data_IF_591445636987
#
_entry.id   IF_591445636987
#
_cell.length_a   1.000
_cell.length_b   1.000
_cell.length_c   1.000
_cell.angle_alpha   90.00
_cell.angle_beta   90.00
_cell.angle_gamma   90.00
#
_symmetry.space_group_name_H-M   'P 1'
#
loop_
_entity.id
_entity.type
_entity.pdbx_description
1 polymer ?
#
# COMPACT_ATOMS: atom_id res chain seq x y z
N UNK A 1 -1.49 -18.23 7.35
CA UNK A 1 -1.27 -20.07 7.02
C UNK A 1 -0.66 -20.26 5.68
N UNK A 2 0.11 -21.10 6.07
CA UNK A 2 0.53 -21.91 4.70
C UNK A 2 -0.43 -22.91 4.10
N UNK A 3 -0.65 -22.62 2.76
CA UNK A 3 -1.41 -23.01 1.75
C UNK A 3 -0.42 -24.75 1.55
N UNK A 4 -1.55 -25.66 1.31
CA UNK A 4 -0.51 -27.18 0.69
C UNK A 4 0.17 -27.17 -0.23
N UNK A 5 1.01 -25.82 -0.38
CA UNK A 5 2.29 -26.38 -1.30
C UNK A 5 1.92 -28.03 -1.78
N UNK A 6 2.86 -28.78 -0.88
CA UNK A 6 3.43 -29.97 -0.92
C UNK A 6 2.15 -30.79 -0.52
N UNK A 7 1.45 -30.65 -0.70
CA UNK A 7 -0.37 -31.63 -0.41
C UNK A 7 -0.38 -31.47 1.02
N UNK A 8 -1.90 -32.24 1.05
CA UNK A 8 -2.08 -32.62 2.71
C UNK A 8 -1.76 -33.39 3.32
N UNK A 9 -1.53 -33.20 4.30
CA UNK A 9 -1.24 -34.57 5.61
C UNK A 9 -1.81 -35.44 5.41
N UNK A 10 -1.35 -36.82 4.84
CA UNK A 10 -2.60 -38.47 5.08
C UNK A 10 -2.61 -38.64 6.45
N UNK A 11 -1.60 -37.90 7.70
CA UNK A 11 -1.54 -37.79 8.92
C UNK A 11 -2.92 -37.35 9.73
N UNK A 12 -3.72 -36.24 9.30
CA UNK A 12 -4.63 -35.92 9.64
C UNK A 12 -5.99 -36.48 10.23
N UNK A 13 -6.33 -36.39 11.25
CA UNK A 13 -8.02 -36.93 11.30
C UNK A 13 -8.76 -35.95 11.09
N UNK A 14 -9.16 -36.22 9.58
CA UNK A 14 -10.44 -35.65 8.94
C UNK A 14 -11.59 -36.38 9.56
N UNK A 15 -12.83 -35.47 9.53
CA UNK A 15 -14.09 -36.74 9.21
C UNK A 15 -14.23 -37.25 8.29
N UNK A 16 -15.06 -38.45 7.99
CA UNK A 16 -14.91 -39.22 7.35
C UNK A 16 -15.23 -38.22 5.84
N UNK A 17 -16.64 -37.81 5.95
CA UNK A 17 -17.13 -37.08 4.37
C UNK A 17 -16.45 -36.30 4.04
N UNK A 18 -14.92 -35.06 4.80
CA UNK A 18 -13.89 -34.87 4.25
C UNK A 18 -13.01 -35.76 3.86
N UNK A 19 -12.36 -37.19 4.42
CA UNK A 19 -11.68 -37.90 4.08
C UNK A 19 -12.49 -38.73 2.34
N UNK A 20 -13.42 -38.52 2.13
CA UNK A 20 -14.13 -38.93 1.03
C UNK A 20 -13.66 -37.48 -0.47
N UNK A 21 -13.75 -36.33 0.21
CA UNK A 21 -13.83 -35.27 -0.33
C UNK A 21 -12.08 -34.82 -0.64
N UNK A 22 -11.18 -35.59 -0.67
CA UNK A 22 -10.01 -36.07 -0.99
C UNK A 22 -9.76 -36.94 -1.60
N UNK A 23 -8.22 -37.01 -2.25
CA UNK A 23 -7.70 -37.88 -2.98
C UNK A 23 -5.81 -37.56 -3.24
N UNK A 24 -5.68 -38.97 -3.37
CA UNK A 24 -4.08 -38.79 -3.69
C UNK A 24 -4.03 -38.65 -5.41
N UNK A 25 -2.51 -38.24 -5.39
CA UNK A 25 -2.58 -37.54 -6.98
C UNK A 25 -0.72 -36.95 -6.77
N UNK A 26 0.18 -38.10 -7.39
CA UNK A 26 1.40 -37.72 -7.66
C UNK A 26 1.87 -38.18 -6.03
N UNK A 27 1.66 -38.23 -5.26
CA UNK A 27 2.09 -39.05 -3.93
C UNK A 27 1.69 -37.75 -2.84
N UNK A 28 0.92 -36.73 -3.27
CA UNK A 28 0.05 -36.08 -2.44
C UNK A 28 -1.00 -36.28 -2.13
N UNK A 29 -2.26 -36.01 -0.89
CA UNK A 29 -3.53 -35.64 -0.79
C UNK A 29 -3.46 -34.42 -1.18
N UNK A 30 -4.70 -33.87 -2.13
CA UNK A 30 -5.38 -32.98 -2.91
C UNK A 30 -7.01 -33.26 -2.73
N UNK A 31 -7.51 -31.69 -2.50
CA UNK A 31 -9.11 -31.73 -2.82
C UNK A 31 -9.26 -32.91 -3.60
N UNK A 32 -10.88 -32.89 -4.06
CA UNK A 32 -11.21 -34.08 -4.66
C UNK A 32 -11.40 -33.91 -6.12
N UNK A 33 -11.48 -34.23 -7.05
CA UNK A 33 -11.69 -34.11 -8.98
C UNK A 33 -13.15 -32.89 -9.10
N UNK A 34 -13.90 -33.53 -8.12
CA UNK A 34 -15.19 -32.43 -8.05
C UNK A 34 -15.16 -31.22 -8.13
N UNK A 35 -15.97 -30.01 -8.66
CA UNK A 35 -16.49 -28.62 -7.52
C UNK A 35 -16.91 -28.88 -6.32
N UNK A 36 -17.50 -30.00 -6.01
CA UNK A 36 -18.55 -30.31 -4.60
C UNK A 36 -17.39 -31.15 -4.04
N UNK A 37 -16.47 -31.85 -3.79
CA UNK A 37 -15.87 -32.33 -3.18
C UNK A 37 -14.64 -31.39 -2.30
N UNK A 38 -14.24 -30.48 -3.84
CA UNK A 38 -13.34 -29.36 -3.17
C UNK A 38 -13.94 -28.16 -2.21
N UNK A 39 -15.22 -27.90 -2.81
CA UNK A 39 -15.73 -26.80 -2.23
C UNK A 39 -16.02 -27.59 -0.67
N UNK A 40 -16.08 -28.43 -0.15
CA UNK A 40 -16.59 -29.37 1.01
C UNK A 40 -15.28 -29.16 1.82
N UNK A 41 -14.38 -29.69 0.95
CA UNK A 41 -12.87 -29.23 1.34
C UNK A 41 -12.68 -28.16 2.28
N UNK A 42 -12.57 -27.25 1.43
CA UNK A 42 -12.43 -25.37 1.99
C UNK A 42 -13.87 -25.40 2.82
N UNK A 43 -14.90 -25.50 2.77
CA UNK A 43 -15.81 -25.51 3.77
C UNK A 43 -15.06 -25.72 5.25
N UNK A 44 -14.72 -27.05 5.07
CA UNK A 44 -14.59 -27.75 6.09
C UNK A 44 -13.30 -26.91 7.27
N UNK A 45 -12.17 -26.65 5.89
CA UNK A 45 -11.06 -25.67 6.34
C UNK A 45 -11.49 -24.70 7.05
N UNK A 46 -11.93 -23.86 6.47
CA UNK A 46 -12.62 -22.01 6.97
C UNK A 46 -13.36 -21.87 8.29
N UNK A 47 -14.25 -23.01 8.33
CA UNK A 47 -14.92 -23.49 9.28
C UNK A 47 -13.83 -23.85 10.79
N UNK A 48 -13.15 -24.60 10.50
CA UNK A 48 -12.10 -24.68 11.39
C UNK A 48 -11.79 -23.92 11.82
N UNK A 49 -11.05 -23.02 11.04
CA UNK A 49 -10.31 -21.61 11.60
C UNK A 49 -11.01 -20.64 12.14
N UNK A 50 -12.38 -20.50 11.58
CA UNK A 50 -13.28 -19.52 11.93
C UNK A 50 -13.75 -20.11 13.24
N UNK A 51 -13.70 -21.55 13.68
CA UNK A 51 -14.43 -22.01 15.04
C UNK A 51 -12.98 -22.02 16.45
N UNK A 52 -11.41 -21.45 15.85
CA UNK A 52 -10.76 -21.17 16.57
C UNK A 52 -10.68 -20.09 16.65
N UNK A 53 -11.31 -19.16 16.63
CA UNK A 53 -11.42 -17.57 16.76
C UNK A 53 -11.08 -16.87 15.66
N UNK A 54 -10.42 -17.53 14.51
CA UNK A 54 -10.04 -16.14 13.06
C UNK A 54 -11.17 -15.59 12.52
N UNK A 55 -10.84 -14.24 12.40
CA UNK A 55 -11.81 -13.42 11.75
C UNK A 55 -11.14 -12.95 10.61
N UNK A 56 -10.32 -13.22 10.10
CA UNK A 56 -9.18 -13.07 9.07
C UNK A 56 -8.23 -14.00 8.88
N UNK A 57 -7.35 -13.78 7.74
CA UNK A 57 -6.73 -15.20 6.96
C UNK A 57 -5.56 -14.60 5.94
N UNK A 58 -4.20 -15.02 6.18
CA UNK A 58 -3.70 -14.62 4.80
C UNK A 58 -3.27 -16.40 4.41
N UNK A 59 -3.39 -16.53 3.60
CA UNK A 59 -3.03 -17.71 2.81
C UNK A 59 -1.86 -17.42 1.82
N UNK A 60 -0.78 -18.30 2.44
CA UNK A 60 0.15 -18.32 1.55
C UNK A 60 0.24 -19.43 0.29
N UNK A 61 1.03 -19.35 -0.63
CA UNK A 61 1.62 -20.10 -1.52
C UNK A 61 0.29 -20.75 -2.50
N UNK A 62 -0.36 -19.71 -2.89
CA UNK A 62 -1.66 -19.57 -3.45
C UNK A 62 -1.00 -20.30 -5.04
N UNK A 63 -0.48 -19.66 -5.63
CA UNK A 63 -0.09 -20.43 -6.79
C UNK A 63 0.70 -21.34 -7.14
N UNK A 64 0.89 -22.07 -6.10
CA UNK A 64 1.96 -23.68 -6.11
C UNK A 64 0.34 -24.87 -6.59
N UNK A 65 -1.28 -24.24 -6.03
CA UNK A 65 -1.75 -24.81 -6.40
C UNK A 65 -1.52 -25.50 -8.29
N UNK A 66 -1.72 -25.05 -8.86
CA UNK A 66 -1.48 -25.43 -10.45
C UNK A 66 -0.58 -26.60 -10.39
N UNK A 67 0.82 -26.24 -10.22
CA UNK A 67 1.09 -27.03 -10.16
C UNK A 67 1.42 -28.52 -9.47
N UNK A 68 0.58 -28.93 -8.16
CA UNK A 68 -0.27 -29.92 -7.74
C UNK A 68 -0.86 -30.81 -8.50
N UNK A 69 -1.54 -30.13 -9.53
CA UNK A 69 -2.26 -30.78 -10.27
C UNK A 69 -1.68 -31.78 -11.33
N UNK A 70 -0.19 -30.93 -11.92
CA UNK A 70 0.42 -31.26 -13.15
C UNK A 70 0.25 -32.69 -13.47
N UNK A 71 0.39 -32.86 -14.66
CA UNK A 71 -0.01 -34.60 -14.93
C UNK A 71 -1.06 -35.26 -15.28
N UNK A 72 -2.40 -34.14 -14.36
CA UNK A 72 -3.82 -35.01 -14.79
C UNK A 72 -4.32 -34.25 -16.16
N UNK A 73 -5.68 -34.52 -16.33
CA UNK A 73 -5.80 -33.98 -17.56
C UNK A 73 -6.94 -33.00 -17.32
N UNK A 74 -7.29 -32.32 -16.51
CA UNK A 74 -7.84 -30.96 -15.93
C UNK A 74 -7.49 -30.02 -14.81
N UNK A 75 -5.94 -30.27 -15.06
CA UNK A 75 -4.57 -29.28 -14.34
C UNK A 75 -5.58 -27.65 -13.97
N UNK A 76 -5.44 -27.40 -14.64
CA UNK A 76 -6.23 -25.47 -14.78
C UNK A 76 -7.64 -25.24 -14.49
N UNK A 77 -8.72 -26.50 -14.35
CA UNK A 77 -9.96 -26.53 -14.00
C UNK A 77 -9.62 -26.68 -12.95
N UNK A 78 -8.81 -27.89 -12.25
CA UNK A 78 -8.97 -28.14 -10.77
C UNK A 78 -8.27 -26.89 -10.20
N UNK A 79 -7.29 -26.47 -10.31
CA UNK A 79 -6.25 -25.68 -9.53
C UNK A 79 -7.66 -24.20 -9.62
N UNK A 80 -8.19 -23.67 -10.35
CA UNK A 80 -9.21 -22.91 -10.43
C UNK A 80 -10.35 -23.05 -9.60
N UNK A 81 -11.03 -24.26 -9.59
CA UNK A 81 -12.08 -24.62 -8.82
C UNK A 81 -11.46 -24.22 -6.83
N UNK A 82 -10.31 -24.67 -7.01
CA UNK A 82 -9.70 -24.64 -5.24
C UNK A 82 -9.67 -23.02 -5.08
N UNK A 83 -8.88 -21.75 -5.93
CA UNK A 83 -9.14 -20.53 -6.21
C UNK A 83 -10.34 -19.72 -5.44
N UNK A 84 -11.53 -20.65 -6.91
CA UNK A 84 -12.87 -20.19 -6.55
C UNK A 84 -13.79 -20.68 -4.99
N UNK A 85 -13.22 -21.75 -4.62
CA UNK A 85 -13.89 -22.28 -3.70
C UNK A 85 -13.35 -21.35 -2.15
N UNK A 86 -11.76 -21.29 -1.89
CA UNK A 86 -11.40 -20.54 -1.25
C UNK A 86 -12.12 -19.33 -1.37
N UNK A 87 -12.00 -18.58 -2.25
CA UNK A 87 -13.20 -17.10 -2.20
C UNK A 87 -14.16 -17.20 -1.99
N UNK A 88 -14.86 -18.30 -2.53
CA UNK A 88 -16.41 -18.41 -1.82
C UNK A 88 -16.20 -18.61 -0.76
N UNK A 89 -15.79 -19.80 0.21
CA UNK A 89 -15.99 -19.60 1.57
C UNK A 89 -15.24 -19.00 2.35
N UNK A 90 -14.45 -18.13 2.13
CA UNK A 90 -14.10 -17.24 3.16
C UNK A 90 -15.11 -16.25 3.16
N UNK A 91 -15.66 -16.11 1.94
CA UNK A 91 -17.08 -14.86 1.92
C UNK A 91 -18.12 -15.37 2.86
N UNK A 92 -18.53 -16.53 2.58
CA UNK A 92 -19.90 -17.33 2.72
C UNK A 92 -19.85 -17.42 4.31
N UNK A 93 -18.64 -17.54 4.80
CA UNK A 93 -18.14 -17.41 6.58
C UNK A 93 -18.27 -16.47 7.08
N UNK A 94 -17.87 -15.16 6.46
CA UNK A 94 -17.39 -13.83 6.63
C UNK A 94 -16.11 -13.73 7.67
N UNK A 95 -14.94 -14.25 6.86
CA UNK A 95 -13.59 -14.13 7.11
C UNK A 95 -12.55 -13.65 6.38
N UNK A 96 -12.16 -12.69 6.65
CA UNK A 96 -11.81 -11.85 5.48
C UNK A 96 -10.23 -12.76 4.92
N UNK A 97 -9.97 -12.28 3.37
CA UNK A 97 -9.06 -13.40 2.97
C UNK A 97 -7.72 -12.13 2.42
N UNK A 98 -6.86 -12.05 3.12
CA UNK A 98 -5.63 -11.79 2.06
C UNK A 98 -4.64 -13.13 1.34
N UNK A 99 -4.71 -12.92 -0.33
CA UNK A 99 -3.90 -13.39 -1.11
C UNK A 99 -2.50 -13.43 -1.03
N UNK A 100 -1.74 -14.44 -0.54
CA UNK A 100 -0.59 -13.90 -0.62
C UNK A 100 -0.06 -15.51 -1.46
N UNK A 101 1.59 -15.23 -2.22
CA UNK A 101 2.13 -16.07 -3.68
C UNK A 101 1.03 -16.59 -4.68
N UNK A 102 0.16 -15.18 -4.92
CA UNK A 102 -0.59 -15.64 -5.71
C UNK A 102 -1.00 -15.06 -6.87
N UNK A 103 0.73 -14.30 -7.29
CA UNK A 103 0.82 -13.81 -8.86
C UNK A 103 0.59 -14.73 -9.67
N UNK A 104 -0.42 -15.30 -9.91
CA UNK A 104 -1.11 -16.15 -11.06
C UNK A 104 -2.05 -15.59 -11.88
N UNK A 105 -1.89 -15.73 -13.10
CA UNK A 105 -3.47 -15.60 -13.64
C UNK A 105 -4.57 -16.23 -13.30
N UNK A 106 -4.16 -17.34 -12.41
CA UNK A 106 -5.66 -18.33 -12.20
C UNK A 106 -6.11 -17.37 -11.17
N UNK A 107 -5.06 -16.92 -10.06
CA UNK A 107 -5.33 -16.36 -8.93
C UNK A 107 -5.85 -14.76 -9.11
N UNK A 108 -5.12 -13.99 -10.02
CA UNK A 108 -5.47 -12.67 -10.12
C UNK A 108 -6.50 -12.54 -10.84
N UNK A 109 -7.34 -13.40 -11.76
CA UNK A 109 -8.38 -13.00 -12.59
C UNK A 109 -9.39 -13.60 -11.83
N UNK A 110 -9.79 -14.14 -10.78
CA UNK A 110 -10.34 -14.94 -10.04
C UNK A 110 -10.32 -14.78 -8.55
N UNK A 111 -10.36 -13.46 -8.86
CA UNK A 111 -10.46 -13.02 -7.37
C UNK A 111 -11.88 -12.20 -6.73
N UNK A 112 -12.69 -12.51 -6.21
CA UNK A 112 -14.26 -12.34 -6.69
C UNK A 112 -14.75 -11.50 -5.25
N UNK A 113 -14.02 -12.12 -4.12
CA UNK A 113 -14.57 -11.27 -2.70
C UNK A 113 -13.37 -11.27 -2.03
N UNK A 114 -12.39 -11.41 -1.71
CA UNK A 114 -11.45 -10.67 -1.51
C UNK A 114 -10.95 -9.37 -2.46
N UNK A 115 -10.44 -8.85 -1.00
CA UNK A 115 -10.23 -7.53 -1.53
C UNK A 115 -8.29 -7.19 -0.98
N UNK A 116 -7.52 -7.96 -0.79
CA UNK A 116 -6.29 -7.73 -0.51
C UNK A 116 -5.54 -8.80 -0.69
N UNK A 117 -4.47 -8.84 -1.92
CA UNK A 117 -3.59 -9.27 -2.74
C UNK A 117 -1.57 -9.18 -2.51
N UNK A 118 -0.99 -9.92 -1.93
CA UNK A 118 0.14 -9.69 -1.83
C UNK A 118 0.96 -9.27 -3.34
N UNK A 119 1.82 -8.37 -3.69
CA UNK A 119 2.41 -7.57 -4.74
C UNK A 119 3.59 -7.78 -4.57
N UNK A 120 4.50 -8.20 -3.76
CA UNK A 120 5.89 -8.15 -4.05
C UNK A 120 6.28 -9.72 -3.26
N UNK A 121 7.91 -9.94 -3.47
CA UNK A 121 8.46 -10.81 -2.62
C UNK A 121 8.74 -10.21 -1.39
N UNK A 122 8.93 -11.16 -0.54
CA UNK A 122 9.11 -11.01 1.18
C UNK A 122 10.08 -9.88 1.33
N UNK A 123 9.31 -8.55 2.25
CA UNK A 123 10.40 -8.15 2.88
C UNK A 123 11.76 -9.25 3.83
N UNK A 124 12.70 -8.78 4.22
CA UNK A 124 14.11 -8.89 4.71
C UNK A 124 14.41 -7.89 5.33
N UNK A 125 14.20 -8.61 6.82
CA UNK A 125 15.30 -7.18 7.73
C UNK A 125 16.68 -7.24 7.37
N UNK A 126 17.69 -6.16 7.24
CA UNK A 126 18.88 -6.06 7.26
C UNK A 126 19.47 -6.50 6.14
N UNK A 127 18.58 -6.54 5.03
CA UNK A 127 18.70 -6.63 3.64
C UNK A 127 18.20 -5.64 2.38
N UNK A 128 19.07 -4.88 2.12
CA UNK A 128 19.48 -3.70 1.42
C UNK A 128 18.80 -4.08 -0.11
N UNK A 129 19.57 -4.84 -0.76
CA UNK A 129 19.01 -5.87 -2.18
C UNK A 129 17.63 -6.16 -2.09
N UNK A 130 17.63 -6.92 -1.49
CA UNK A 130 15.98 -7.47 -1.17
C UNK A 130 14.68 -6.49 -0.75
N UNK A 131 15.48 -5.45 -0.21
CA UNK A 131 14.68 -4.37 0.19
C UNK A 131 14.24 -3.70 -1.07
N UNK A 132 15.36 -3.21 -1.95
CA UNK A 132 15.12 -2.37 -3.36
C UNK A 132 14.26 -3.45 -4.43
N UNK A 133 14.48 -4.59 -4.38
CA UNK A 133 13.61 -5.57 -5.03
C UNK A 133 12.65 -5.43 -4.90
N UNK A 134 11.84 -5.92 -3.55
CA UNK A 134 11.01 -5.51 -3.02
C UNK A 134 10.20 -4.50 -2.98
N UNK A 135 10.25 -2.97 -2.85
CA UNK A 135 10.15 -1.93 -3.24
C UNK A 135 9.57 -1.98 -4.76
N UNK A 136 10.57 -2.05 -5.71
CA UNK A 136 10.59 -2.17 -7.49
C UNK A 136 9.14 -2.91 -7.47
N UNK A 137 9.11 -4.00 -7.21
CA UNK A 137 7.68 -5.59 -7.40
C UNK A 137 6.54 -4.84 -6.70
N UNK A 138 6.19 -4.26 -5.48
CA UNK A 138 5.61 -3.97 -4.87
C UNK A 138 4.38 -2.40 -5.69
N UNK A 139 5.21 -1.73 -6.18
CA UNK A 139 4.69 -0.70 -7.06
C UNK A 139 4.37 -1.23 -8.55
N UNK A 140 5.05 -1.91 -9.15
CA UNK A 140 5.08 -2.38 -10.36
C UNK A 140 4.30 -3.07 -10.67
N UNK A 141 3.73 -3.93 -9.86
CA UNK A 141 2.99 -5.23 -9.80
C UNK A 141 1.20 -4.83 -9.68
N UNK A 142 1.50 -3.74 -8.57
CA UNK A 142 0.23 -2.33 -8.36
C UNK A 142 -0.50 -1.96 -9.54
N UNK A 143 0.43 -1.62 -10.50
CA UNK A 143 -0.37 -0.88 -11.81
C UNK A 143 -1.69 -1.81 -11.95
N UNK A 144 -1.42 -3.17 -12.29
CA UNK A 144 -2.20 -3.94 -12.76
C UNK A 144 -3.02 -4.31 -11.08
N UNK A 145 -2.54 -4.89 -10.43
CA UNK A 145 -3.54 -5.02 -9.36
C UNK A 145 -4.65 -4.30 -8.48
N UNK A 146 -3.16 -3.29 -8.78
CA UNK A 146 -4.56 -2.60 -7.76
C UNK A 146 -5.56 -1.68 -8.53
N UNK A 147 -6.05 -2.19 -9.45
CA UNK A 147 -7.07 -1.67 -10.31
C UNK A 147 -8.34 -2.47 -9.46
N UNK A 148 -8.30 -3.46 -8.99
CA UNK A 148 -8.91 -4.84 -8.13
C UNK A 148 -9.17 -4.67 -6.75
N UNK A 149 -8.10 -4.61 -6.32
CA UNK A 149 -7.14 -5.20 -4.76
C UNK A 149 -6.88 -4.10 -4.25
N UNK A 150 -6.55 -4.00 -3.15
CA UNK A 150 -5.61 -3.01 -2.37
C UNK A 150 -4.31 -4.14 -2.21
N UNK A 151 -3.06 -3.94 -2.62
CA UNK A 151 -2.17 -4.22 -2.48
C UNK A 151 -1.27 -4.23 -1.32
N UNK A 152 -1.10 -5.61 -0.62
CA UNK A 152 -0.63 -6.24 0.60
C UNK A 152 1.30 -5.79 -0.54
N UNK A 153 2.03 -4.90 0.28
CA UNK A 153 3.56 -4.92 0.48
C UNK A 153 3.81 -5.29 1.31
N UNK A 154 3.46 -6.39 2.14
CA UNK A 154 3.91 -6.96 3.09
C UNK A 154 4.33 -6.60 4.42
N UNK A 155 4.95 -7.13 5.25
CA UNK A 155 5.01 -6.44 6.86
C UNK A 155 6.47 -6.34 7.00
N UNK A 156 6.89 -5.31 7.43
CA UNK A 156 8.01 -4.32 7.64
C UNK A 156 8.71 -4.57 9.24
N UNK A 157 9.92 -4.59 9.83
CA UNK A 157 10.38 -4.38 11.00
C UNK A 157 10.67 -2.54 10.81
N UNK A 158 9.82 -2.10 12.11
CA UNK A 158 10.50 -0.65 12.25
C UNK A 158 11.48 -0.50 12.92
N UNK A 159 12.22 -1.45 13.44
CA UNK A 159 13.75 -1.51 14.09
C UNK A 159 14.50 -1.63 13.33
N UNK A 160 14.54 -2.03 11.65
CA UNK A 160 15.03 -2.08 10.63
C UNK A 160 16.59 -0.87 10.65
N UNK A 161 17.32 -1.27 10.73
CA UNK A 161 18.39 0.17 10.72
C UNK A 161 18.81 0.60 9.21
N UNK A 162 18.31 -0.32 8.07
CA UNK A 162 18.77 -0.06 6.82
C UNK A 162 18.00 0.55 6.32
N UNK A 163 16.41 0.21 6.63
CA UNK A 163 15.38 0.27 5.83
C UNK A 163 14.13 0.91 6.46
N UNK A 164 14.07 0.77 7.69
CA UNK A 164 12.94 0.70 8.63
C UNK A 164 11.87 1.52 8.36
N UNK A 165 12.31 3.36 8.48
CA UNK A 165 12.34 4.44 8.59
C UNK A 165 11.25 4.54 6.60
N UNK A 166 12.06 4.38 6.19
CA UNK A 166 11.85 3.88 4.44
C UNK A 166 10.92 3.09 4.08
N UNK A 167 10.84 1.84 4.64
CA UNK A 167 9.47 0.85 4.69
C UNK A 167 8.32 1.55 5.43
N UNK A 168 8.40 2.13 6.52
CA UNK A 168 7.17 3.45 7.09
C UNK A 168 6.28 3.74 6.14
N UNK A 169 7.35 4.95 5.22
CA UNK A 169 6.79 5.48 4.35
C UNK A 169 6.19 4.96 3.48
N UNK A 170 6.92 3.86 2.93
CA UNK A 170 6.15 2.92 1.29
C UNK A 170 4.73 2.21 2.02
N UNK A 171 5.17 1.86 3.36
CA UNK A 171 3.09 1.39 3.57
C UNK A 171 2.43 2.56 3.76
N UNK A 172 3.05 3.81 4.17
CA UNK A 172 1.46 4.64 4.37
C UNK A 172 1.22 4.89 2.89
N UNK A 173 2.02 5.60 2.33
CA UNK A 173 1.76 5.80 0.31
C UNK A 173 0.60 3.95 -0.02
N UNK A 174 1.45 2.87 0.37
CA UNK A 174 1.24 1.58 -0.16
C UNK A 174 -0.81 2.00 -0.89
N UNK A 175 -1.73 2.13 0.37
CA UNK A 175 -3.08 1.89 0.75
C UNK A 175 -3.32 0.66 1.29
N UNK A 176 -2.70 -0.33 1.20
CA UNK A 176 -2.75 -1.84 1.54
C UNK A 176 -2.56 -1.88 3.06
N UNK A 177 -2.46 -2.67 3.76
CA UNK A 177 -2.51 -3.26 4.68
C UNK A 177 -1.43 -3.00 5.70
N UNK A 178 -0.78 -2.09 6.76
CA UNK A 178 0.42 -2.13 7.34
C UNK A 178 0.04 -2.72 8.33
N UNK A 179 1.18 -3.97 8.72
CA UNK A 179 1.70 -4.82 9.86
C UNK A 179 2.73 -5.12 10.19
N UNK A 180 3.81 -5.04 10.99
CA UNK A 180 4.60 -4.95 11.52
C UNK A 180 5.31 -6.55 12.64
N UNK A 181 6.77 -6.91 11.91
CA UNK A 181 6.48 -8.13 12.30
C UNK A 181 8.05 -7.50 13.78
N UNK A 182 8.30 -6.37 14.23
CA UNK A 182 8.85 -6.23 15.59
C UNK A 182 8.49 -7.33 16.54
N UNK A 183 9.32 -7.75 17.34
CA UNK A 183 9.34 -8.22 18.60
C UNK A 183 8.55 -6.97 19.38
N UNK A 184 7.46 -6.84 20.06
CA UNK A 184 6.89 -5.73 21.10
C UNK A 184 8.05 -5.13 21.57
N UNK A 185 9.27 -5.55 22.09
CA UNK A 185 10.24 -4.21 22.66
C UNK A 185 11.26 -4.09 21.89
N UNK A 186 10.90 -3.81 20.60
CA UNK A 186 11.83 -3.20 19.77
C UNK A 186 11.22 -2.59 18.79
N UNK A 187 10.18 -2.12 18.61
CA UNK A 187 9.44 -0.93 18.03
C UNK A 187 9.80 0.13 18.27
N UNK A 188 9.95 0.96 16.95
CA UNK A 188 10.25 2.46 17.00
C UNK A 188 9.18 3.38 16.51
N UNK A 189 8.78 3.83 17.70
CA UNK A 189 8.01 4.80 17.63
C UNK A 189 7.96 5.81 16.75
N UNK A 190 8.77 6.23 16.48
CA UNK A 190 9.13 7.38 15.36
C UNK A 190 9.01 6.80 14.06
N UNK A 191 8.55 5.48 13.89
CA UNK A 191 8.75 5.00 12.58
C UNK A 191 7.24 4.49 11.69
N UNK A 192 6.77 4.34 13.48
CA UNK A 192 5.10 3.93 13.75
C UNK A 192 3.99 4.93 13.58
N UNK A 193 4.02 5.76 14.63
CA UNK A 193 3.41 6.52 15.50
C UNK A 193 2.72 8.23 13.81
N UNK A 194 3.58 8.31 12.83
CA UNK A 194 3.15 9.18 11.35
C UNK A 194 2.19 8.09 10.65
N UNK A 195 1.84 6.69 11.04
CA UNK A 195 1.56 5.85 10.81
C UNK A 195 -0.22 5.87 10.77
N UNK A 196 -0.76 6.36 12.34
CA UNK A 196 -1.46 6.29 12.77
C UNK A 196 -2.23 7.39 13.38
N UNK A 197 -3.77 7.63 13.41
CA UNK A 197 -3.82 8.76 14.28
C UNK A 197 -4.03 8.10 15.83
N UNK A 198 -4.52 8.20 16.64
CA UNK A 198 -4.26 8.36 18.22
C UNK A 198 -5.23 7.22 18.53
N UNK A 199 -6.32 6.90 18.05
CA UNK A 199 -6.85 5.44 18.43
C UNK A 199 -6.04 4.07 17.28
N UNK A 200 -4.91 4.24 16.69
CA UNK A 200 -4.37 3.19 16.01
C UNK A 200 -4.70 3.50 14.75
N UNK A 201 -6.23 4.16 13.96
CA UNK A 201 -6.53 3.85 13.14
C UNK A 201 -5.01 4.52 12.09
N UNK A 202 -5.51 3.79 10.49
CA UNK A 202 -3.94 3.99 9.70
C UNK A 202 -4.68 5.10 8.76
N UNK A 203 -3.97 6.29 8.48
CA UNK A 203 -4.17 7.05 7.51
C UNK A 203 -3.64 6.52 6.02
N UNK A 204 -4.66 6.80 5.20
CA UNK A 204 -4.40 6.14 3.84
C UNK A 204 -4.67 6.65 2.51
N UNK A 205 -3.69 6.77 1.59
CA UNK A 205 -4.53 7.68 0.43
C UNK A 205 -5.65 7.14 -0.26
N UNK A 206 -6.65 7.76 -1.23
CA UNK A 206 -7.34 7.70 -1.69
C UNK A 206 -7.10 7.00 -2.87
N UNK A 207 -6.16 5.69 -3.47
CA UNK A 207 -6.17 5.31 -4.34
C UNK A 207 -4.32 4.69 -3.80
N UNK A 208 -4.21 2.84 -4.28
CA UNK A 208 -2.73 2.65 -4.28
C UNK A 208 -2.13 3.23 -5.19
N UNK A 209 -0.75 3.47 -4.65
CA UNK A 209 0.83 3.52 -4.98
C UNK A 209 0.78 3.21 -5.97
N UNK A 210 1.54 3.83 -7.22
CA UNK A 210 1.96 3.06 -8.54
C UNK A 210 3.24 4.26 -9.35
N UNK A 211 3.83 4.12 -9.86
CA UNK A 211 4.66 4.30 -10.44
C UNK A 211 4.47 5.51 -11.22
N UNK A 212 5.02 6.29 -11.28
CA UNK A 212 4.89 7.78 -12.22
C UNK A 212 5.17 7.44 -13.71
N UNK A 213 4.38 7.95 -14.74
CA UNK A 213 4.61 7.30 -15.74
C UNK A 213 6.08 6.92 -16.53
N UNK A 214 7.45 7.85 -16.63
CA UNK A 214 8.53 7.64 -16.55
C UNK A 214 9.17 6.54 -15.96
N UNK A 215 8.79 6.19 -14.67
CA UNK A 215 9.17 5.45 -13.60
C UNK A 215 8.42 3.54 -14.58
N UNK A 216 7.68 3.67 -15.32
CA UNK A 216 6.89 2.49 -15.20
C UNK A 216 8.32 2.15 -16.00
N UNK A 217 8.88 2.67 -17.50
CA UNK A 217 9.38 2.09 -18.67
C UNK A 217 11.21 2.27 -18.09
N UNK A 218 11.27 2.58 -16.55
CA UNK A 218 12.73 2.04 -16.20
C UNK A 218 12.80 0.78 -15.22
N UNK A 219 14.00 0.36 -15.12
CA UNK A 219 14.16 -0.46 -14.47
C UNK A 219 15.27 0.36 -13.23
N UNK A 220 14.76 0.68 -12.40
CA UNK A 220 15.19 1.67 -11.31
C UNK A 220 16.40 0.47 -10.40
N UNK A 221 16.34 -0.50 -10.55
CA UNK A 221 17.42 -1.35 -10.25
C UNK A 221 19.28 -1.40 -10.70
N UNK A 222 19.19 -0.79 -12.23
CA UNK A 222 19.73 -0.76 -12.87
C UNK A 222 20.38 0.13 -13.49
N UNK A 223 19.27 1.17 -14.12
CA UNK A 223 19.60 2.31 -14.82
C UNK A 223 19.93 3.81 -14.19
N UNK A 224 20.43 3.78 -13.11
CA UNK A 224 20.86 4.70 -12.62
C UNK A 224 19.81 6.23 -12.42
N UNK A 225 18.43 5.63 -12.40
CA UNK A 225 17.48 6.73 -12.77
C UNK A 225 16.86 6.28 -11.24
N UNK A 226 16.36 8.11 -10.91
CA UNK A 226 15.26 7.67 -9.20
C UNK A 226 13.89 7.22 -9.44
N UNK A 227 13.25 5.97 -8.92
CA UNK A 227 12.52 5.30 -8.95
C UNK A 227 11.11 6.41 -8.05
N UNK A 228 10.28 6.51 -9.11
CA UNK A 228 9.12 7.83 -8.66
C UNK A 228 7.62 6.94 -8.18
N UNK A 229 7.07 6.86 -7.18
CA UNK A 229 5.85 6.70 -7.11
C UNK A 229 5.15 7.61 -6.43
N UNK A 230 3.17 7.48 -7.19
CA UNK A 230 2.44 8.55 -6.08
C UNK A 230 1.43 8.31 -5.87
N UNK A 231 0.32 8.85 -5.16
CA UNK A 231 -0.72 8.44 -4.71
C UNK A 231 -1.62 9.90 -4.69
N UNK A 232 -2.95 9.47 -5.50
CA UNK A 232 -3.84 10.85 -4.39
C UNK A 232 -4.07 10.87 -2.95
N UNK A 233 -3.96 11.68 -2.07
CA UNK A 233 -4.02 11.95 -0.81
C UNK A 233 -4.57 12.93 -0.17
N UNK A 234 -5.74 12.65 0.84
CA UNK A 234 -6.45 13.78 1.33
C UNK A 234 -7.22 14.28 0.18
N UNK A 235 -7.97 15.17 0.65
CA UNK A 235 -9.01 15.15 -0.71
C UNK A 235 -8.85 15.82 -1.92
N UNK A 236 -7.47 16.81 -2.06
CA UNK A 236 -7.12 17.62 -3.20
C UNK A 236 -5.13 17.38 -3.35
N UNK A 237 -4.95 16.61 -2.47
CA UNK A 237 -3.48 16.45 -2.48
C UNK A 237 -2.84 15.44 -3.20
N UNK A 238 -1.69 15.35 -3.98
CA UNK A 238 -0.49 13.94 -4.22
C UNK A 238 0.13 13.85 -3.17
N UNK A 239 0.87 12.99 -2.65
CA UNK A 239 1.60 12.37 -2.25
C UNK A 239 2.79 11.62 -3.05
N UNK A 240 3.89 12.12 -3.67
CA UNK A 240 4.94 11.54 -4.50
C UNK A 240 6.29 10.99 -3.27
N UNK A 241 6.99 9.90 -3.64
CA UNK A 241 8.06 9.09 -2.96
C UNK A 241 8.83 9.15 -4.42
N UNK A 242 10.24 9.60 -3.74
CA UNK A 242 11.65 9.23 -4.95
C UNK A 242 12.17 8.26 -4.27
N UNK A 243 12.87 7.38 -4.71
CA UNK A 243 13.82 6.78 -4.52
C UNK A 243 15.05 6.19 -5.26
N UNK A 244 15.60 5.97 -4.07
CA UNK A 244 17.19 5.85 -5.21
C UNK A 244 16.91 3.99 -5.31
N UNK A 245 16.37 3.13 -5.91
CA UNK A 245 16.86 1.47 -5.70
C UNK A 245 18.05 1.07 -6.59
N UNK A 246 18.92 1.72 -6.68
CA UNK A 246 19.78 1.31 -8.12
C UNK A 246 20.71 0.36 -6.97
N UNK A 247 20.89 -0.78 -7.21
CA UNK A 247 21.99 -2.07 -6.97
C UNK A 247 23.72 -2.15 -7.44
N UNK A 248 23.45 -0.76 -8.33
CA UNK A 248 24.85 -0.92 -8.85
C UNK A 248 26.09 0.30 -8.04
N UNK A 249 27.03 0.22 -7.28
CA UNK A 249 27.73 1.43 -7.23
C UNK A 249 28.13 2.02 -7.59
N UNK A 250 28.35 2.00 -9.50
CA UNK A 250 28.06 3.50 -9.65
C UNK A 250 27.08 4.05 -9.98
N UNK A 251 26.13 4.12 -9.32
CA UNK A 251 24.70 5.36 -9.30
C UNK A 251 24.23 5.03 -8.06
N UNK A 252 25.55 5.46 -6.90
CA UNK A 252 25.52 5.71 -5.48
C UNK A 252 24.40 6.97 -5.54
N UNK A 253 24.53 8.01 -6.45
CA UNK A 253 23.60 8.94 -6.55
C UNK A 253 22.45 9.33 -7.51
N UNK A 254 21.52 9.42 -7.34
CA UNK A 254 20.48 9.91 -8.55
C UNK A 254 19.93 10.88 -8.47
N UNK A 255 19.16 11.57 -9.59
CA UNK A 255 18.14 12.95 -9.92
C UNK A 255 16.86 12.67 -9.94
N UNK A 256 16.17 13.45 -9.19
CA UNK A 256 14.90 13.78 -9.75
C UNK A 256 14.73 15.20 -10.33
N UNK A 257 13.45 14.91 -10.72
CA UNK A 257 12.72 16.69 -10.55
C UNK A 257 11.18 16.36 -9.95
N UNK A 258 10.44 17.12 -9.54
CA UNK A 258 8.99 17.26 -9.57
C UNK A 258 8.41 18.30 -9.79
N UNK A 259 7.71 18.36 -11.19
CA UNK A 259 7.19 19.21 -11.67
C UNK A 259 5.85 20.08 -11.04
N UNK A 260 4.86 20.76 -11.22
CA UNK A 260 3.37 21.26 -11.10
C UNK A 260 2.49 20.32 -11.94
N UNK A 261 2.93 19.47 -13.28
CA UNK A 261 2.31 19.13 -13.82
C UNK A 261 2.20 17.44 -13.17
N UNK A 262 3.00 16.90 -12.52
CA UNK A 262 2.84 15.56 -11.42
C UNK A 262 1.73 15.72 -10.86
N UNK A 263 0.98 17.02 -10.09
CA UNK A 263 -0.44 17.00 -9.60
C UNK A 263 -1.32 16.20 -10.34
N UNK A 264 -1.38 16.38 -11.90
CA UNK A 264 -2.51 15.79 -12.18
C UNK A 264 -2.38 14.23 -12.76
N UNK A 265 -1.17 14.17 -12.50
CA UNK A 265 -1.74 12.38 -12.12
C UNK A 265 -2.47 11.73 -11.18
N UNK A 266 -3.04 12.76 -10.11
CA UNK A 266 -3.88 12.52 -8.96
C UNK A 266 -5.24 11.96 -9.99
N UNK A 267 -5.85 12.86 -10.93
CA UNK A 267 -6.52 12.28 -12.22
C UNK A 267 -6.92 10.96 -12.74
N UNK A 268 -4.99 10.26 -12.69
CA UNK A 268 -5.45 9.30 -13.30
C UNK A 268 -5.85 7.71 -12.38
N UNK A 269 -5.89 8.14 -11.23
CA UNK A 269 -6.16 7.04 -10.27
C UNK A 269 -7.36 7.42 -9.79
N UNK A 270 -7.74 8.62 -9.59
CA UNK A 270 -9.34 9.17 -8.93
C UNK A 270 -10.15 9.12 -9.99
N UNK A 271 -10.10 9.24 -11.23
CA UNK A 271 -11.29 9.44 -12.15
C UNK A 271 -11.88 10.61 -12.63
N UNK A 272 -11.53 11.37 -11.42
CA UNK A 272 -11.63 13.11 -11.08
C UNK A 272 -10.97 14.24 -11.74
N UNK A 273 -11.44 14.72 -12.56
CA UNK A 273 -10.55 16.65 -13.24
C UNK A 273 -10.16 17.10 -12.45
N UNK A 274 -8.75 17.39 -12.14
CA UNK A 274 -8.57 18.56 -11.19
C UNK A 274 -9.09 19.59 -11.65
N UNK A 275 -10.01 20.52 -11.22
CA UNK A 275 -10.37 21.85 -11.04
C UNK A 275 -9.27 23.05 -11.04
N UNK A 276 -8.40 22.52 -10.41
CA UNK A 276 -7.80 24.05 -10.29
C UNK A 276 -7.60 25.24 -11.12
N UNK A 277 -8.52 26.09 -11.05
CA UNK A 277 -8.45 27.23 -12.24
C UNK A 277 -7.26 27.83 -11.85
N UNK A 278 -6.19 28.02 -11.35
CA UNK A 278 -4.98 28.54 -10.95
C UNK A 278 -4.29 28.02 -11.54
N UNK A 279 -3.66 26.72 -11.63
CA UNK A 279 -3.28 25.84 -11.96
C UNK A 279 -1.50 26.30 -10.99
N UNK A 280 -1.57 26.53 -9.69
CA UNK A 280 -0.82 26.78 -8.96
C UNK A 280 -0.16 25.63 -7.91
N UNK A 281 0.55 25.30 -7.93
CA UNK A 281 1.16 24.19 -6.84
C UNK A 281 1.81 24.26 -5.91
N UNK A 282 1.25 24.09 -4.32
CA UNK A 282 2.50 24.06 -3.81
C UNK A 282 2.94 22.81 -3.26
N UNK A 283 4.61 22.43 -3.25
CA UNK A 283 5.58 21.29 -2.80
C UNK A 283 5.38 21.84 -1.54
N UNK A 284 5.25 20.66 -0.78
CA UNK A 284 5.66 20.17 0.60
C UNK A 284 7.27 18.87 0.84
N UNK A 285 7.77 19.48 1.34
CA UNK A 285 8.94 18.55 1.50
C UNK A 285 8.62 18.18 3.19
N UNK A 286 8.07 16.84 3.48
CA UNK A 286 7.82 16.24 4.15
C UNK A 286 8.86 16.23 5.21
N UNK A 287 10.18 15.65 4.63
CA UNK A 287 11.82 15.41 5.77
C UNK A 287 12.00 16.92 5.94
N UNK A 288 12.24 17.75 5.02
CA UNK A 288 12.59 19.19 5.26
C UNK A 288 11.74 20.07 6.08
N UNK A 289 10.51 19.57 5.95
CA UNK A 289 9.12 20.61 6.90
C UNK A 289 9.50 21.96 6.34
N UNK A 290 9.23 22.28 4.84
CA UNK A 290 9.15 23.72 3.90
C UNK A 290 8.55 23.06 2.96
N UNK A 291 8.18 24.31 2.66
CA UNK A 291 7.12 24.73 1.22
C UNK A 291 7.64 25.64 0.22
N UNK A 292 7.49 25.49 -0.74
CA UNK A 292 7.46 26.09 -2.31
C UNK A 292 6.88 26.22 -3.22
N UNK A 293 6.38 26.91 -3.74
CA UNK A 293 5.72 27.11 -5.09
C UNK A 293 6.15 26.65 -5.98
N UNK A 294 5.75 25.70 -6.97
CA UNK A 294 6.26 24.85 -8.15
C UNK A 294 6.22 25.83 -9.44
N UNK A 295 6.85 26.85 -9.35
CA UNK A 295 7.25 27.85 -10.62
C UNK A 295 8.24 26.74 -11.98
N UNK A 296 8.55 25.91 -11.24
CA UNK A 296 9.58 25.31 -12.21
C UNK A 296 9.68 24.07 -11.84
N UNK A 297 10.61 22.85 -12.23
CA UNK A 297 10.70 21.48 -11.54
C UNK A 297 11.79 21.54 -10.18
N UNK A 298 10.86 21.76 -9.18
CA UNK A 298 11.97 21.22 -7.66
C UNK A 298 13.39 19.81 -7.78
N UNK A 299 14.53 20.61 -8.40
CA UNK A 299 15.34 19.56 -7.87
C UNK A 299 15.31 18.54 -6.48
N UNK A 300 15.40 17.04 -6.97
CA UNK A 300 15.20 16.19 -5.90
C UNK A 300 17.03 15.49 -6.00
N UNK A 301 17.58 15.09 -4.87
CA UNK A 301 18.89 13.97 -5.05
C UNK A 301 18.88 13.25 -3.95
N UNK A 302 18.99 12.16 -4.16
CA UNK A 302 19.40 11.34 -3.45
C UNK A 302 20.62 10.11 -3.51
N UNK A 303 21.18 10.14 -2.55
CA UNK A 303 22.33 9.71 -2.25
C UNK A 303 22.61 8.12 -1.39
N UNK A 304 22.88 6.98 -1.78
CA UNK A 304 22.77 5.56 -1.33
C UNK A 304 21.10 4.87 -1.42
N UNK A 305 20.91 4.36 -0.56
CA UNK A 305 19.26 3.82 -0.68
C UNK A 305 18.70 5.04 0.85
N UNK A 306 18.04 5.69 0.05
CA UNK A 306 17.22 6.54 0.24
C UNK A 306 16.06 6.94 -0.22
N UNK A 307 15.21 7.45 0.12
CA UNK A 307 13.77 8.01 -0.32
C UNK A 307 13.31 9.49 0.45
N UNK A 308 12.74 10.55 -0.55
CA UNK A 308 12.46 11.59 -0.29
C UNK A 308 10.45 11.87 -0.14
N UNK A 309 10.32 12.15 0.41
CA UNK A 309 8.67 12.25 0.46
C UNK A 309 7.93 13.70 0.41
N UNK A 310 7.15 13.76 -0.79
CA UNK A 310 6.44 15.46 -0.91
C UNK A 310 5.03 15.15 -1.02
N UNK A 311 4.75 15.97 -0.82
CA UNK A 311 3.13 16.66 -0.87
C UNK A 311 3.05 17.57 -1.65
N UNK A 312 2.12 17.41 -3.07
CA UNK A 312 1.40 18.37 -4.03
C UNK A 312 0.48 19.02 -3.34
N UNK A 313 0.09 19.92 -3.00
CA UNK A 313 -1.39 20.88 -2.57
C UNK A 313 -1.49 21.70 -3.35
N UNK A 314 -2.48 22.00 -4.07
CA UNK A 314 -3.01 23.06 -4.90
C UNK A 314 -3.62 24.06 -3.68
N UNK A 315 -2.90 25.14 -4.46
CA UNK A 315 -3.21 26.38 -3.95
C UNK A 315 -5.03 27.32 -4.50
N UNK A 316 -5.38 27.44 -3.83
CA UNK A 316 -6.79 27.74 -4.18
C UNK A 316 -7.50 29.16 -2.96
N UNK A 317 -7.93 30.23 -3.58
CA UNK A 317 -8.35 31.18 -2.66
C UNK A 317 -6.99 31.73 -1.84
N UNK A 318 -5.59 31.77 -2.62
CA UNK A 318 -4.69 31.98 -1.55
C UNK A 318 -4.53 30.71 -0.26
N UNK A 319 -4.98 29.93 -0.09
CA UNK A 319 -4.14 28.70 1.21
C UNK A 319 -4.53 27.74 0.31
N UNK A 320 -3.37 26.95 0.76
CA UNK A 320 -2.42 25.50 0.15
C UNK A 320 -3.01 24.18 1.68
N UNK A 321 -3.13 23.52 1.71
CA UNK A 321 -3.90 22.94 3.07
C UNK A 321 -2.54 21.89 2.86
N UNK A 322 -1.51 21.21 4.41
CA UNK A 322 -0.85 20.61 4.20
C UNK A 322 -1.07 19.36 4.98
N UNK A 323 -1.91 19.50 5.98
CA UNK A 323 -1.98 18.65 7.19
C UNK A 323 -1.32 18.81 8.07
N UNK A 324 -1.25 17.67 9.36
CA UNK A 324 -0.25 17.09 10.54
C UNK A 324 0.99 17.19 10.25
N UNK A 325 1.78 17.86 10.11
CA UNK A 325 3.32 17.20 9.93
C UNK A 325 3.84 16.86 10.14
N UNK A 326 3.38 15.93 11.03
CA UNK A 326 4.14 14.86 12.24
C UNK A 326 3.52 13.49 11.02
N UNK A 327 2.55 13.53 10.36
CA UNK A 327 2.32 12.32 9.80
C UNK A 327 2.58 12.40 8.16
N UNK A 328 3.18 10.62 7.62
CA UNK A 328 3.36 10.59 6.48
C UNK A 328 2.30 10.90 5.50
N UNK A 329 1.24 10.44 5.81
CA UNK A 329 0.03 11.22 4.82
C UNK A 329 -0.46 12.40 5.06
N UNK A 330 0.23 13.77 5.39
CA UNK A 330 -0.43 14.63 5.84
C UNK A 330 -1.24 14.91 5.57
N UNK A 331 -1.66 15.60 4.19
CA UNK A 331 -2.98 15.74 3.74
C UNK A 331 -4.25 14.62 3.92
N UNK A 332 -3.74 13.78 4.31
CA UNK A 332 -5.51 12.67 4.69
C UNK A 332 -5.38 12.73 6.05
N UNK A 333 -5.19 13.60 6.84
CA UNK A 333 -4.93 14.32 8.58
C UNK A 333 -6.02 15.23 8.55
N UNK A 334 -6.81 15.61 7.29
CA UNK A 334 -7.77 17.09 7.45
C UNK A 334 -8.87 16.79 6.41
N UNK A 335 -9.85 17.20 6.58
CA UNK A 335 -10.97 17.32 5.63
C UNK A 335 -11.14 18.86 5.47
N UNK A 336 -11.32 19.35 4.19
CA UNK A 336 -11.45 21.13 3.81
C UNK A 336 -12.78 20.69 3.36
N UNK A 337 -13.69 21.80 4.49
CA UNK A 337 -15.20 22.14 4.73
C UNK A 337 -15.12 22.98 3.90
N UNK A 338 -14.66 24.29 4.28
CA UNK A 338 -14.63 25.25 2.95
C UNK A 338 -13.07 26.25 3.05
N UNK A 339 -13.82 27.16 1.62
CA UNK A 339 -12.15 27.71 1.43
C UNK A 339 -13.45 28.89 0.63
N UNK A 340 -12.27 30.10 1.05
CA UNK A 340 -12.69 31.39 0.80
C UNK A 340 -11.27 32.48 0.60
N UNK A 341 -11.11 33.53 0.14
CA UNK A 341 -10.40 33.96 0.03
C UNK A 341 -9.63 34.59 1.34
N UNK A 342 -10.93 34.76 2.33
CA UNK A 342 -10.55 35.04 3.38
C UNK A 342 -10.41 34.53 4.83
N UNK A 343 -10.99 33.31 4.35
CA UNK A 343 -11.31 31.87 5.34
C UNK A 343 -11.03 30.60 4.94
N UNK A 344 -10.43 30.11 5.88
CA UNK A 344 -10.62 28.80 5.17
C UNK A 344 -10.74 27.86 6.57
N UNK A 345 -12.02 27.14 6.72
CA UNK A 345 -12.42 26.05 7.86
C UNK A 345 -12.43 24.71 7.30
N UNK A 346 -11.66 24.08 8.61
CA UNK A 346 -10.98 22.20 8.19
C UNK A 346 -11.76 21.51 9.30
N UNK A 347 -11.99 20.55 9.32
CA UNK A 347 -11.76 19.32 10.13
C UNK A 347 -10.58 18.39 10.26
N UNK A 348 -10.01 18.60 11.40
CA UNK A 348 -8.74 18.00 11.62
C UNK A 348 -8.53 16.82 12.51
N UNK A 349 -8.43 15.74 11.61
CA UNK A 349 -8.68 14.49 12.41
C UNK A 349 -7.72 14.20 13.54
N UNK A 350 -6.85 14.58 13.80
CA UNK A 350 -5.53 14.05 15.04
C UNK A 350 -4.95 15.20 15.21
N UNK A 351 -4.62 14.75 16.81
CA UNK A 351 -3.58 16.05 17.13
C UNK A 351 -2.23 16.20 16.63
N UNK A 352 -1.85 17.26 16.88
CA UNK A 352 -0.46 17.65 15.79
C UNK A 352 -0.11 19.07 15.93
N UNK A 353 0.93 19.42 14.80
CA UNK A 353 1.18 20.61 14.46
C UNK A 353 0.56 20.59 12.75
N UNK A 354 -0.76 21.50 12.36
CA UNK A 354 -1.28 21.63 11.16
C UNK A 354 -0.31 22.82 10.67
N UNK A 355 0.52 21.85 9.34
CA UNK A 355 0.66 22.84 8.46
C UNK A 355 -0.09 23.51 7.63
N UNK A 356 -0.19 24.94 7.38
CA UNK A 356 -1.20 25.40 6.17
C UNK A 356 -0.40 26.59 5.69
N UNK A 357 -0.29 26.52 4.04
CA UNK A 357 0.91 27.80 3.66
C UNK A 357 -0.99 28.90 3.17
N UNK A 358 -0.59 30.14 3.30
CA UNK A 358 -1.61 31.86 3.07
C UNK A 358 -0.61 32.32 2.31
N UNK A 359 -1.65 32.84 1.62
CA UNK A 359 -1.17 34.12 1.04
C UNK A 359 -1.97 35.24 1.95
N UNK A 360 -1.57 36.48 2.59
CA UNK A 360 -1.74 37.29 3.13
C UNK A 360 -1.34 38.69 2.79
N UNK A 361 -1.71 40.09 3.13
CA UNK A 361 -1.54 40.98 2.47
C UNK A 361 0.05 41.43 2.71
N UNK A 362 0.53 40.64 3.85
CA UNK A 362 2.04 40.71 4.19
C UNK A 362 2.86 39.82 3.75
N UNK A 363 2.28 38.97 2.25
CA UNK A 363 3.02 38.05 1.63
C UNK A 363 2.64 36.66 1.83
N UNK A 364 3.25 35.60 1.37
CA UNK A 364 3.22 34.72 1.87
C UNK A 364 3.77 33.89 2.98
N UNK A 365 3.00 32.77 4.01
CA UNK A 365 3.65 32.45 4.73
C UNK A 365 3.17 30.90 5.05
N UNK A 366 3.93 30.21 5.25
CA UNK A 366 3.76 28.84 6.33
C UNK A 366 3.56 28.73 7.80
N UNK A 367 2.29 28.68 7.97
CA UNK A 367 1.79 28.61 9.15
C UNK A 367 2.07 27.51 9.69
N UNK A 368 1.89 27.53 11.03
CA UNK A 368 2.02 26.04 11.56
C UNK A 368 1.07 26.12 13.29
N UNK A 369 0.16 25.44 13.59
CA UNK A 369 -0.72 25.42 14.37
C UNK A 369 -0.99 24.49 15.15
N UNK A 370 -1.01 24.62 16.73
CA UNK A 370 -0.85 23.50 17.37
C UNK A 370 -2.49 22.92 17.93
N UNK A 371 -2.56 21.78 17.33
CA UNK A 371 -4.12 21.31 17.89
C UNK A 371 -3.80 20.41 18.66
N UNK A 372 -4.69 20.20 19.52
CA UNK A 372 -4.87 19.64 20.83
C UNK A 372 -5.39 18.56 21.01
N UNK A 373 -6.76 19.01 20.42
CA UNK A 373 -7.88 18.31 20.05
C UNK A 373 -9.06 18.05 18.60
N UNK A 374 -8.60 17.15 18.01
CA UNK A 374 -9.24 16.91 16.60
C UNK A 374 -10.61 17.88 16.76
N UNK A 375 -11.16 18.10 15.54
CA UNK A 375 -11.96 19.14 15.25
C UNK A 375 -12.21 19.97 14.36
N UNK A 376 -13.13 20.56 14.38
CA UNK A 376 -13.06 21.72 13.32
C UNK A 376 -12.76 23.24 13.89
N UNK A 377 -12.02 23.57 12.83
CA UNK A 377 -11.40 24.91 13.25
C UNK A 377 -11.51 26.18 11.73
N UNK A 378 -11.63 27.13 11.86
CA UNK A 378 -11.59 28.07 11.03
C UNK A 378 -10.27 29.07 11.16
N UNK A 379 -9.44 29.34 10.09
CA UNK A 379 -8.18 30.31 10.16
C UNK A 379 -8.54 31.31 8.74
N UNK A 380 -8.12 32.45 9.73
CA UNK A 380 -8.33 33.65 8.91
C UNK A 380 -7.30 34.60 8.30
N UNK A 381 -6.86 35.24 7.10
CA UNK A 381 -5.72 35.47 6.98
C UNK A 381 -5.34 36.64 7.51
#
# INVERSE_FOLDING_TARGET
LSGYWAGISSDNDFPADIKQSLYTFNGSLLPGKSPRNIDNFYRYYIRSLKNNGFDFLKIDNQAFTLPLYMGGTEVVRQAKECNLALERQTHDQQVGLMNCMAQNTLNTDHTLYSGVTRVSIDYKKYDEDMAKSHLFQSYTNTLLQGQTVWPDHDMFHSSDTICGSLMARSKAISGGPVYLSDSPKEFVSENIFPLIDNNGKIFRPAAPAIPTPESILTNPLQDGKAYRVFAPTGDEAVSIICYNLNTSSKYREVTAGIAKEDYLLRETLTGKPDMTSSGRILLFDWKAQTATELTSAYPVKLEGFTDELFHLCPIRNGWAVIGIQEKYLSPATVEILSSTPDQLTLNVLCPGTLKVWAETSGGQELRSIRIKTPGEITLKK
#
